data_IF_827821398768
#
_entry.id   IF_827821398768
#
_cell.length_a   1.000
_cell.length_b   1.000
_cell.length_c   1.000
_cell.angle_alpha   90.00
_cell.angle_beta   90.00
_cell.angle_gamma   90.00
#
_symmetry.space_group_name_H-M   'P 1'
#
loop_
_entity.id
_entity.type
_entity.pdbx_description
1 polymer ?
#
# COMPACT_ATOMS: atom_id res chain seq x y z
N UNK A 1 -4.29 -16.19 -3.74
CA UNK A 1 -3.79 -14.83 -4.31
C UNK A 1 -2.17 -14.88 -3.09
N UNK A 2 -0.83 -14.19 -3.95
CA UNK A 2 -0.32 -14.17 -2.93
C UNK A 2 0.47 -13.02 -3.36
N UNK A 3 1.00 -12.08 -1.97
CA UNK A 3 0.88 -10.62 -2.13
C UNK A 3 2.62 -10.64 -0.91
N UNK A 4 3.41 -10.04 -2.22
CA UNK A 4 4.73 -9.09 -1.66
C UNK A 4 4.93 -8.34 -0.34
N UNK A 5 5.73 -7.99 0.42
CA UNK A 5 5.88 -6.76 1.09
C UNK A 5 5.60 -5.27 0.33
N UNK A 6 5.05 -4.74 1.05
CA UNK A 6 4.85 -3.17 0.43
C UNK A 6 6.46 -2.44 0.54
N UNK A 7 6.46 -2.19 -0.13
CA UNK A 7 8.12 -0.98 -0.53
C UNK A 7 7.80 0.69 -0.43
N UNK A 8 8.28 0.76 0.54
CA UNK A 8 7.73 2.32 0.06
C UNK A 8 9.28 3.34 -1.57
N UNK A 9 8.57 4.13 -2.46
CA UNK A 9 8.85 4.05 -3.39
C UNK A 9 10.15 5.49 -3.21
N UNK A 10 9.86 6.10 -2.60
CA UNK A 10 11.16 7.43 -1.35
C UNK A 10 11.71 6.46 -0.17
N UNK A 11 12.67 6.42 0.08
CA UNK A 11 13.49 6.56 1.31
C UNK A 11 11.98 7.20 2.46
N UNK A 12 11.81 6.42 3.57
CA UNK A 12 10.93 6.95 4.04
C UNK A 12 11.99 7.50 5.64
N UNK A 13 11.99 8.62 6.25
CA UNK A 13 12.34 8.80 7.17
C UNK A 13 11.63 9.01 8.34
N UNK A 14 11.63 8.55 9.95
CA UNK A 14 10.46 8.43 10.76
C UNK A 14 11.51 9.83 11.62
N UNK A 15 10.02 10.76 12.22
CA UNK A 15 10.40 11.62 12.92
C UNK A 15 10.03 11.23 14.18
N UNK A 16 11.25 11.58 15.66
CA UNK A 16 10.67 11.49 16.79
C UNK A 16 9.85 12.79 17.27
N UNK A 17 8.55 12.36 17.98
CA UNK A 17 8.12 13.28 18.38
C UNK A 17 8.13 13.26 19.83
N UNK A 18 8.15 13.93 21.01
CA UNK A 18 7.94 13.85 21.99
C UNK A 18 6.03 14.01 22.82
N UNK A 19 5.68 12.85 23.68
CA UNK A 19 4.42 13.18 24.02
C UNK A 19 4.51 13.30 25.22
N UNK A 20 3.48 14.41 25.76
CA UNK A 20 3.56 14.74 26.97
C UNK A 20 2.08 14.07 27.54
N UNK A 21 2.03 13.22 28.97
CA UNK A 21 0.91 12.71 28.79
C UNK A 21 0.91 13.55 30.58
N UNK A 22 -0.26 14.48 30.78
CA UNK A 22 -0.53 15.11 31.93
C UNK A 22 -1.48 14.59 33.07
N UNK A 23 -2.25 14.15 32.76
CA UNK A 23 -3.09 13.00 33.32
C UNK A 23 -2.64 11.64 33.37
N UNK A 24 -2.20 11.78 34.97
CA UNK A 24 -1.54 10.36 35.61
C UNK A 24 -2.49 8.99 36.17
N UNK A 25 -2.54 8.11 35.25
CA UNK A 25 -3.37 7.17 35.44
C UNK A 25 -3.73 6.80 37.29
N UNK A 26 -2.85 6.56 38.57
CA UNK A 26 -2.67 6.25 39.69
C UNK A 26 -2.13 7.08 40.78
N UNK A 27 -2.95 7.80 41.72
CA UNK A 27 -2.54 8.46 42.86
C UNK A 27 -1.64 8.61 43.42
N UNK A 28 -0.65 7.29 43.96
CA UNK A 28 0.77 7.07 44.02
C UNK A 28 1.71 7.94 42.85
N UNK A 29 1.73 7.63 41.91
CA UNK A 29 2.68 8.07 41.18
C UNK A 29 2.12 9.91 40.33
N UNK A 30 0.30 10.03 40.78
CA UNK A 30 0.75 11.71 40.58
C UNK A 30 1.08 12.74 41.87
N UNK A 31 1.37 11.65 43.14
CA UNK A 31 2.33 12.50 44.20
C UNK A 31 3.90 12.45 43.77
N UNK A 32 4.37 11.29 42.84
CA UNK A 32 5.80 11.80 42.38
C UNK A 32 6.07 12.35 40.76
N UNK A 33 5.20 13.11 40.26
CA UNK A 33 5.47 13.03 39.11
C UNK A 33 4.20 14.15 38.87
N UNK A 34 4.64 14.71 37.80
CA UNK A 34 3.28 16.09 37.55
C UNK A 34 2.98 15.61 36.15
N UNK A 35 3.87 15.05 35.32
CA UNK A 35 3.85 14.85 33.74
C UNK A 35 4.69 13.52 33.80
N UNK A 36 4.19 12.93 32.94
CA UNK A 36 4.61 11.48 31.84
C UNK A 36 5.45 12.05 30.39
N UNK A 37 6.61 11.69 30.33
CA UNK A 37 7.39 12.02 28.57
C UNK A 37 7.59 10.82 27.97
N UNK A 38 6.71 10.65 26.97
CA UNK A 38 7.29 9.58 26.10
C UNK A 38 8.04 10.00 24.38
N UNK A 39 8.83 9.19 23.75
CA UNK A 39 9.03 9.32 22.80
C UNK A 39 8.04 8.41 21.90
N UNK A 40 7.85 8.23 20.32
CA UNK A 40 6.87 8.30 19.19
C UNK A 40 7.54 8.71 17.91
N UNK A 41 7.57 7.77 17.29
CA UNK A 41 7.53 7.96 16.23
C UNK A 41 6.80 8.06 14.85
N UNK A 42 7.42 9.05 14.52
CA UNK A 42 5.90 8.87 13.20
C UNK A 42 6.55 8.97 11.42
N UNK A 43 6.18 8.45 10.47
CA UNK A 43 5.73 8.32 9.11
C UNK A 43 5.55 9.93 8.49
N UNK A 44 5.86 11.26 8.22
CA UNK A 44 5.38 12.13 8.10
C UNK A 44 3.75 12.00 6.51
N UNK A 45 4.50 11.25 5.64
CA UNK A 45 4.13 10.64 4.67
C UNK A 45 4.99 9.36 3.57
N UNK A 46 4.71 8.58 3.76
CA UNK A 46 5.31 7.50 2.12
C UNK A 46 4.30 6.67 1.01
N UNK A 47 4.35 7.32 0.14
CA UNK A 47 4.13 6.14 -0.75
C UNK A 47 4.81 4.76 -0.70
N UNK A 48 4.01 3.70 -0.90
CA UNK A 48 3.97 2.31 -0.96
C UNK A 48 3.97 1.63 -1.88
N UNK A 49 4.31 1.11 -3.11
CA UNK A 49 4.15 -0.19 -3.79
C UNK A 49 4.01 -1.55 -3.15
N UNK A 50 3.06 -2.32 -3.66
CA UNK A 50 2.32 -3.71 -3.23
C UNK A 50 2.20 -4.41 -4.46
N UNK A 51 2.73 -5.30 -4.86
CA UNK A 51 3.13 -6.47 -5.89
C UNK A 51 2.22 -8.09 -5.06
N UNK A 52 1.50 -8.45 -6.34
CA UNK A 52 0.75 -9.55 -5.85
C UNK A 52 0.38 -10.73 -7.11
N UNK A 53 0.29 -11.45 -7.09
CA UNK A 53 -0.54 -12.74 -7.77
C UNK A 53 -1.66 -13.16 -7.74
N UNK A 54 -2.17 -13.80 -8.81
CA UNK A 54 -3.57 -14.44 -8.78
C UNK A 54 -3.05 -15.48 -9.54
N UNK A 55 -3.33 -16.19 -9.37
CA UNK A 55 -2.98 -17.78 -10.16
C UNK A 55 -4.76 -18.45 -10.66
N UNK A 56 -4.99 -18.38 -11.90
CA UNK A 56 -6.39 -18.84 -12.58
C UNK A 56 -5.70 -20.18 -12.28
N UNK A 57 -5.32 -20.81 -12.36
CA UNK A 57 -4.94 -22.50 -12.60
C UNK A 57 -4.65 -22.98 -10.87
N UNK A 58 -3.85 -22.23 -10.11
CA UNK A 58 -4.49 -23.08 -8.43
C UNK A 58 -5.82 -22.50 -8.00
N UNK A 59 -6.99 -21.57 -8.88
CA UNK A 59 -7.83 -20.75 -7.95
C UNK A 59 -8.90 -22.01 -8.42
N UNK A 60 -8.98 -22.60 -9.35
CA UNK A 60 -10.06 -23.58 -10.04
C UNK A 60 -9.37 -24.91 -9.80
N UNK A 61 -7.91 -25.38 -9.71
CA UNK A 61 -7.45 -26.82 -8.98
C UNK A 61 -7.72 -26.79 -7.57
N UNK A 62 -7.47 -25.74 -6.66
CA UNK A 62 -6.92 -26.06 -5.42
C UNK A 62 -8.05 -25.71 -4.68
N UNK A 63 -8.53 -24.37 -5.13
CA UNK A 63 -9.23 -23.37 -3.56
C UNK A 63 -10.82 -22.93 -4.59
N UNK A 64 -11.00 -23.67 -5.58
CA UNK A 64 -12.44 -22.90 -6.14
C UNK A 64 -12.95 -21.21 -6.06
N UNK A 65 -11.39 -20.98 -5.96
CA UNK A 65 -11.70 -19.16 -6.35
C UNK A 65 -12.74 -18.82 -7.08
N UNK A 66 -13.44 -17.88 -7.31
CA UNK A 66 -14.52 -16.97 -8.42
C UNK A 66 -14.14 -15.91 -9.02
N UNK A 67 -14.70 -15.51 -10.01
CA UNK A 67 -15.03 -14.17 -10.43
C UNK A 67 -15.48 -13.20 -9.64
N UNK A 68 -16.62 -13.86 -9.02
CA UNK A 68 -17.10 -12.91 -7.77
C UNK A 68 -16.26 -13.16 -6.59
N UNK A 69 -16.05 -14.02 -6.23
CA UNK A 69 -14.74 -13.75 -5.31
C UNK A 69 -13.77 -12.92 -5.53
N UNK A 70 -13.41 -12.75 -6.85
CA UNK A 70 -11.68 -12.00 -7.35
C UNK A 70 -12.67 -10.76 -7.34
N UNK A 71 -14.01 -10.06 -7.73
CA UNK A 71 -14.39 -8.47 -7.99
C UNK A 71 -14.83 -8.26 -6.17
N UNK A 72 -14.70 -9.25 -5.07
CA UNK A 72 -14.89 -8.57 -3.66
C UNK A 72 -13.95 -8.79 -3.35
N UNK A 73 -13.04 -9.55 -3.47
CA UNK A 73 -10.77 -9.04 -3.05
C UNK A 73 -11.20 -7.80 -3.78
N UNK A 74 -11.22 -7.37 -4.97
CA UNK A 74 -10.97 -6.04 -5.34
C UNK A 74 -11.51 -4.85 -4.68
N UNK A 75 -12.68 -5.21 -4.26
CA UNK A 75 -13.83 -4.23 -3.23
C UNK A 75 -12.75 -3.95 -1.95
N UNK A 76 -12.45 -5.15 -1.18
CA UNK A 76 -12.05 -5.41 -0.44
C UNK A 76 -10.59 -4.61 -0.03
N UNK A 77 -9.80 -4.95 -1.38
CA UNK A 77 -8.50 -4.25 -1.46
C UNK A 77 -8.69 -2.70 -1.57
N UNK A 78 -9.39 -1.82 -2.38
CA UNK A 78 -9.42 -0.80 -2.53
C UNK A 78 -10.13 -0.08 -1.08
N UNK A 79 -10.89 -0.78 -0.47
CA UNK A 79 -11.65 -0.07 0.77
C UNK A 79 -10.81 -0.47 2.00
N UNK A 80 -9.94 -1.21 2.24
CA UNK A 80 -9.27 -1.69 3.22
C UNK A 80 -8.67 -1.14 4.34
N UNK A 81 -8.50 0.42 3.77
CA UNK A 81 -8.10 1.49 4.99
C UNK A 81 -9.07 2.51 5.48
N UNK A 82 -10.75 2.31 5.28
CA UNK A 82 -11.85 2.79 5.42
C UNK A 82 -12.19 2.82 6.96
N UNK A 83 -12.19 1.65 7.28
CA UNK A 83 -12.36 1.05 8.26
C UNK A 83 -11.27 0.51 9.99
N UNK A 84 -9.88 1.13 9.23
CA UNK A 84 -8.87 0.84 10.01
C UNK A 84 -8.22 2.25 10.07
N UNK A 85 -8.40 2.98 10.83
CA UNK A 85 -8.11 4.36 11.64
C UNK A 85 -7.58 4.59 12.95
N UNK A 86 -6.21 4.78 12.78
CA UNK A 86 -5.52 5.13 14.09
C UNK A 86 -4.70 6.06 14.23
N UNK A 87 -4.40 6.79 15.16
CA UNK A 87 -3.54 8.11 15.26
C UNK A 87 -2.01 7.65 14.72
N UNK A 88 -1.26 6.89 14.34
CA UNK A 88 -0.13 6.10 13.80
C UNK A 88 -0.54 5.93 11.88
N UNK A 89 -2.10 6.00 12.05
CA UNK A 89 -2.23 5.51 10.39
C UNK A 89 -3.69 6.69 9.97
N UNK A 90 -3.66 7.74 10.66
CA UNK A 90 -4.80 8.83 10.16
C UNK A 90 -5.26 8.79 8.69
N UNK A 91 -4.44 8.79 7.98
CA UNK A 91 -4.54 8.82 6.43
C UNK A 91 -4.41 8.13 5.35
N UNK A 92 -4.59 6.97 5.96
CA UNK A 92 -4.16 5.26 4.31
C UNK A 92 -5.24 5.60 3.88
N UNK A 93 -5.01 5.49 2.59
CA UNK A 93 -5.42 5.14 1.37
C UNK A 93 -5.41 4.30 0.44
N UNK A 94 -5.59 3.41 0.13
CA UNK A 94 -5.37 2.84 -1.26
C UNK A 94 -5.39 3.98 -2.53
N UNK A 95 -4.67 4.18 -3.15
CA UNK A 95 -4.32 5.16 -3.99
C UNK A 95 -4.34 4.89 -5.62
N UNK A 96 -4.22 3.77 -5.95
CA UNK A 96 -4.13 2.90 -7.32
C UNK A 96 -3.99 1.56 -7.24
N UNK A 97 -4.93 0.98 -8.13
CA UNK A 97 -5.06 -0.07 -8.34
C UNK A 97 -4.75 -0.23 -9.71
N UNK A 98 -3.46 -1.36 -10.27
CA UNK A 98 -2.94 -1.92 -11.40
C UNK A 98 -3.35 -3.55 -11.73
N UNK A 99 -4.08 -3.93 -12.44
CA UNK A 99 -4.00 -5.28 -12.46
C UNK A 99 -3.68 -5.69 -14.40
N UNK A 100 -2.56 -6.36 -14.48
CA UNK A 100 -2.54 -7.05 -15.28
C UNK A 100 -3.12 -8.80 -15.96
N UNK A 101 -3.85 -8.78 -16.32
CA UNK A 101 -4.71 -9.61 -16.88
C UNK A 101 -4.15 -10.68 -18.22
N UNK A 102 -4.02 -12.05 -17.92
CA UNK A 102 -3.46 -13.31 -18.99
C UNK A 102 -4.13 -12.99 -19.52
N UNK A 103 -4.44 -13.72 -21.15
CA UNK A 103 -4.86 -14.46 -21.74
C UNK A 103 -5.11 -15.75 -21.77
N UNK A 104 -3.77 -16.39 -20.94
CA UNK A 104 -3.51 -17.85 -20.60
C UNK A 104 -3.10 -18.03 -19.12
N UNK A 105 -4.12 -19.36 -18.77
CA UNK A 105 -3.97 -19.58 -17.08
C UNK A 105 -2.45 -19.61 -16.44
N UNK A 106 -1.74 -20.47 -17.60
CA UNK A 106 -0.17 -19.68 -17.13
C UNK A 106 0.41 -19.01 -17.03
N UNK A 107 -0.17 -17.78 -17.81
CA UNK A 107 0.37 -16.32 -17.94
C UNK A 107 1.21 -16.60 -19.46
N UNK A 108 0.90 -15.42 -19.76
CA UNK A 108 1.45 -14.74 -21.33
C UNK A 108 3.26 -13.94 -21.11
N UNK A 109 3.69 -13.72 -19.80
CA UNK A 109 4.82 -13.13 -19.83
C UNK A 109 4.98 -13.32 -18.52
N UNK A 110 6.22 -13.40 -17.87
CA UNK A 110 7.03 -13.23 -16.80
C UNK A 110 6.55 -12.13 -15.93
N UNK A 111 6.07 -12.45 -14.63
CA UNK A 111 5.62 -11.90 -13.89
C UNK A 111 6.76 -10.03 -13.65
N UNK A 112 8.01 -10.19 -13.91
CA UNK A 112 8.80 -9.34 -13.95
C UNK A 112 8.36 -8.29 -14.43
N UNK A 113 8.57 -8.71 -16.25
CA UNK A 113 8.22 -7.84 -16.86
C UNK A 113 6.80 -6.77 -16.82
N UNK A 114 6.08 -7.37 -15.90
CA UNK A 114 4.93 -6.64 -16.06
C UNK A 114 4.89 -5.62 -15.01
N UNK A 115 5.85 -6.12 -13.54
CA UNK A 115 6.08 -5.13 -12.56
C UNK A 115 6.88 -4.05 -13.03
N UNK A 116 7.99 -4.16 -13.69
CA UNK A 116 9.04 -3.10 -14.57
C UNK A 116 7.88 -1.97 -15.77
N UNK A 117 7.49 -2.92 -16.24
CA UNK A 117 5.82 -1.97 -17.16
C UNK A 117 5.03 -0.77 -16.18
N UNK A 118 5.53 -0.86 -15.13
CA UNK A 118 4.54 0.09 -14.25
C UNK A 118 5.73 0.77 -13.11
N UNK A 119 5.55 2.15 -13.62
CA UNK A 119 7.08 3.28 -13.06
C UNK A 119 6.00 3.83 -12.31
N UNK A 120 6.86 4.45 -10.73
CA UNK A 120 6.31 5.69 -10.26
C UNK A 120 7.04 6.33 -9.96
N UNK A 121 7.02 7.23 -10.02
CA UNK A 121 8.79 8.63 -9.91
C UNK A 121 7.62 9.47 -9.44
N UNK A 122 8.75 10.15 -8.39
CA UNK A 122 8.26 11.36 -7.93
C UNK A 122 8.72 12.48 -8.90
N UNK A 123 8.17 13.69 -8.65
CA UNK A 123 8.21 14.79 -9.71
C UNK A 123 9.74 15.54 -9.48
N UNK A 124 10.36 16.06 -10.18
CA UNK A 124 11.69 16.44 -10.39
C UNK A 124 11.86 17.66 -9.58
N UNK A 125 10.83 18.64 -9.30
CA UNK A 125 10.87 19.85 -8.19
C UNK A 125 10.44 19.44 -7.09
N UNK A 126 9.66 18.33 -6.46
CA UNK A 126 9.47 17.96 -5.13
C UNK A 126 10.44 17.34 -4.40
N UNK A 127 10.95 17.96 -3.61
CA UNK A 127 12.08 17.70 -2.04
C UNK A 127 11.55 16.79 -1.26
N UNK A 128 10.20 17.31 -0.90
CA UNK A 128 9.78 16.33 0.15
C UNK A 128 7.95 16.05 -0.32
N UNK A 129 8.19 14.89 -0.60
CA UNK A 129 6.48 14.44 -0.96
C UNK A 129 5.93 14.66 0.12
N UNK A 130 4.32 15.26 0.25
CA UNK A 130 3.88 15.15 1.48
C UNK A 130 2.49 14.52 0.77
N UNK A 131 1.78 14.47 -0.67
CA UNK A 131 1.07 13.86 -1.00
C UNK A 131 1.50 13.19 -2.28
N UNK A 132 0.07 12.37 -2.71
CA UNK A 132 0.08 11.14 -3.87
C UNK A 132 0.37 12.35 -5.84
N UNK A 133 -0.20 13.33 -5.41
CA UNK A 133 -0.59 14.54 -6.09
C UNK A 133 1.00 15.33 -7.15
N UNK A 134 2.17 14.50 -5.84
CA UNK A 134 3.88 14.71 -6.38
C UNK A 134 4.29 13.60 -6.81
N UNK A 135 3.86 12.65 -7.21
CA UNK A 135 4.06 11.46 -8.04
C UNK A 135 3.30 11.31 -9.57
N UNK A 136 3.71 10.68 -10.26
CA UNK A 136 3.66 10.47 -11.65
C UNK A 136 3.72 8.41 -11.62
N UNK A 137 2.48 8.50 -12.04
CA UNK A 137 1.99 6.61 -12.05
C UNK A 137 1.69 6.49 -13.81
N UNK A 138 2.89 5.51 -14.16
CA UNK A 138 2.83 5.58 -15.71
C UNK A 138 2.76 3.81 -15.68
N UNK A 139 1.63 3.56 -17.22
CA UNK A 139 1.98 1.82 -17.11
C UNK A 139 2.61 2.03 -19.10
N UNK A 140 3.50 1.34 -19.39
CA UNK A 140 4.17 0.88 -20.40
C UNK A 140 3.36 1.01 -21.50
N UNK A 141 3.00 1.64 -22.62
CA UNK A 141 2.27 1.50 -24.06
C UNK A 141 2.18 0.59 -24.89
N UNK A 142 3.38 0.01 -24.94
CA UNK A 142 3.38 -1.67 -24.89
C UNK A 142 3.44 -2.63 -24.36
N UNK A 143 2.70 -3.38 -24.15
CA UNK A 143 2.48 -4.57 -23.08
C UNK A 143 3.39 -6.22 -23.86
N UNK A 144 3.41 -7.06 -23.04
CA UNK A 144 3.49 -8.09 -23.86
C UNK A 144 2.50 -8.93 -24.58
N UNK A 145 2.29 -9.73 -25.66
CA UNK A 145 1.21 -10.17 -26.07
C UNK A 145 0.50 -11.56 -25.31
N UNK A 146 -0.71 -10.70 -25.50
CA UNK A 146 -1.84 -11.91 -24.44
C UNK A 146 -1.65 -10.82 -22.97
N UNK A 147 -1.18 -9.97 -23.03
CA UNK A 147 -1.70 -9.58 -21.78
C UNK A 147 -2.35 -8.07 -21.84
N UNK A 148 -3.15 -7.54 -21.31
CA UNK A 148 -3.53 -6.38 -20.53
C UNK A 148 -3.30 -5.85 -19.58
N UNK A 149 -3.18 -4.76 -19.47
CA UNK A 149 -3.25 -3.72 -18.01
C UNK A 149 -4.58 -2.96 -17.67
N UNK A 150 -4.82 -2.95 -16.76
CA UNK A 150 -6.41 -1.86 -16.34
C UNK A 150 -5.87 -1.44 -15.21
N UNK A 151 -5.92 -0.01 -15.17
CA UNK A 151 -5.86 1.00 -14.15
C UNK A 151 -7.16 1.06 -13.31
N UNK A 152 -7.13 1.10 -12.26
CA UNK A 152 -8.03 1.57 -11.16
C UNK A 152 -7.88 2.81 -10.33
N UNK A 153 -8.53 3.98 -10.18
CA UNK A 153 -8.17 4.83 -8.84
C UNK A 153 -9.59 4.87 -8.36
#
# INVERSE_FOLDING_TARGET
MQRGFSRSIDPVIPQEITITRVAIATEEDAKKKNTEKGRKYIIPYGLYRCEGYISANLARKTTGFSEDDLKLLWTAILNMFENDHSAARGKMAVRERIVCKHDSELGNAPAYKLFDSVAVQRKPDVYDARSYLYYTVTVADTLPEGVTCERLS
#
